data_IF_261753552699
#
_entry.id   IF_261753552699
#
_cell.length_a   1.000
_cell.length_b   1.000
_cell.length_c   1.000
_cell.angle_alpha   90.00
_cell.angle_beta   90.00
_cell.angle_gamma   90.00
#
_symmetry.space_group_name_H-M   'P 1'
#
loop_
_entity.id
_entity.type
_entity.pdbx_description
1 polymer ?
#
# COMPACT_ATOMS: atom_id res chain seq x y z
N UNK A 1 -14.13 -34.53 -8.43
CA UNK A 1 -14.93 -33.11 -8.41
C UNK A 1 -14.97 -32.05 -9.07
N UNK A 2 -16.01 -31.47 -10.20
CA UNK A 2 -15.17 -30.83 -10.54
C UNK A 2 -15.57 -29.33 -9.90
N UNK A 3 -14.60 -28.24 -9.76
CA UNK A 3 -14.30 -27.09 -9.50
C UNK A 3 -15.27 -25.96 -9.69
N UNK A 4 -16.68 -26.13 -10.33
CA UNK A 4 -17.56 -25.48 -10.99
C UNK A 4 -17.76 -24.34 -10.11
N UNK A 5 -17.64 -23.29 -8.98
CA UNK A 5 -17.30 -22.77 -8.57
C UNK A 5 -16.32 -21.37 -8.45
N UNK A 6 -15.40 -22.12 -9.74
CA UNK A 6 -14.62 -20.92 -10.59
C UNK A 6 -14.97 -21.13 -12.22
N UNK A 7 -15.89 -21.60 -12.78
CA UNK A 7 -16.15 -21.80 -13.94
C UNK A 7 -16.25 -20.29 -14.69
N UNK A 8 -17.07 -19.77 -13.68
CA UNK A 8 -17.01 -17.86 -13.97
C UNK A 8 -15.81 -17.50 -14.27
N UNK A 9 -14.51 -17.90 -13.74
CA UNK A 9 -13.31 -17.42 -13.87
C UNK A 9 -12.74 -17.84 -14.92
N UNK A 10 -13.03 -18.95 -15.19
CA UNK A 10 -12.59 -20.06 -16.66
C UNK A 10 -12.98 -19.39 -18.11
N UNK A 11 -14.11 -19.15 -17.70
CA UNK A 11 -14.79 -18.94 -19.25
C UNK A 11 -13.76 -17.18 -19.77
N UNK A 12 -13.38 -16.45 -19.10
CA UNK A 12 -13.38 -14.80 -19.35
C UNK A 12 -12.27 -15.00 -20.33
N UNK A 13 -12.49 -14.36 -21.20
CA UNK A 13 -11.20 -14.47 -22.55
C UNK A 13 -9.99 -14.55 -22.07
N UNK A 14 -9.83 -13.53 -20.93
CA UNK A 14 -8.24 -12.95 -20.04
C UNK A 14 -7.86 -14.28 -19.54
N UNK A 15 -8.56 -15.53 -19.28
CA UNK A 15 -7.85 -16.81 -18.35
C UNK A 15 -7.01 -17.24 -19.03
N UNK A 16 -7.02 -17.19 -20.61
CA UNK A 16 -5.41 -18.13 -21.04
C UNK A 16 -4.46 -17.51 -20.53
N UNK A 17 -4.41 -16.17 -20.94
CA UNK A 17 -3.40 -15.38 -20.71
C UNK A 17 -2.52 -15.25 -19.48
N UNK A 18 -3.90 -14.96 -18.55
CA UNK A 18 -3.58 -15.46 -16.99
C UNK A 18 -3.04 -16.92 -16.49
N UNK A 19 -3.70 -17.93 -17.02
CA UNK A 19 -3.34 -19.38 -17.34
C UNK A 19 -1.85 -19.35 -17.54
N UNK A 20 -1.42 -18.53 -18.65
CA UNK A 20 0.35 -18.73 -19.36
C UNK A 20 1.09 -18.48 -18.72
N UNK A 21 0.16 -17.32 -17.50
CA UNK A 21 1.32 -16.01 -16.64
C UNK A 21 1.43 -17.28 -15.29
N UNK A 22 1.19 -18.29 -15.27
CA UNK A 22 1.19 -19.26 -14.10
C UNK A 22 0.20 -18.51 -13.08
N UNK A 23 -0.67 -17.98 -13.38
CA UNK A 23 -1.92 -17.74 -12.41
C UNK A 23 -1.61 -16.68 -11.69
N UNK A 24 -0.83 -15.88 -12.23
CA UNK A 24 0.28 -14.51 -11.65
C UNK A 24 -0.66 -13.21 -12.41
N UNK A 25 -1.03 -12.24 -11.60
CA UNK A 25 -0.90 -10.61 -12.40
C UNK A 25 -0.09 -10.05 -12.09
N UNK A 26 0.54 -9.71 -13.22
CA UNK A 26 1.65 -8.97 -13.56
C UNK A 26 0.86 -6.99 -13.77
N UNK A 27 1.51 -6.73 -12.59
CA UNK A 27 1.21 -5.38 -12.27
C UNK A 27 1.84 -4.41 -13.05
N UNK A 28 1.89 -4.73 -14.40
CA UNK A 28 3.02 -3.45 -15.07
C UNK A 28 1.59 -3.56 -16.65
N UNK A 29 0.84 -4.33 -16.43
CA UNK A 29 -0.17 -4.39 -18.07
C UNK A 29 -1.66 -4.83 -17.66
N UNK A 30 -1.96 -4.03 -16.29
CA UNK A 30 -3.17 -4.02 -16.12
C UNK A 30 -3.79 -3.06 -16.71
N UNK A 31 -4.45 -3.05 -18.21
CA UNK A 31 -5.22 -2.25 -18.63
C UNK A 31 -6.78 -2.41 -17.82
N UNK A 32 -7.04 -1.63 -16.97
CA UNK A 32 -8.52 -1.32 -16.12
C UNK A 32 -9.09 -2.68 -16.28
N UNK A 33 -9.05 -2.95 -15.11
CA UNK A 33 -10.24 -4.42 -14.35
C UNK A 33 -10.73 -2.87 -13.48
N UNK A 34 -12.10 -2.92 -13.59
CA UNK A 34 -12.95 -2.12 -12.52
C UNK A 34 -12.79 -3.26 -11.34
N UNK A 35 -11.71 -2.73 -10.97
CA UNK A 35 -11.34 -3.17 -9.20
C UNK A 35 -12.47 -2.83 -8.59
N UNK A 36 -13.47 -3.18 -7.31
CA UNK A 36 -13.78 -2.53 -6.29
C UNK A 36 -12.65 -3.32 -5.69
N UNK A 37 -12.06 -2.11 -4.99
CA UNK A 37 -11.48 -2.40 -3.88
C UNK A 37 -9.79 -2.87 -3.60
N UNK A 38 -8.91 -2.02 -3.30
CA UNK A 38 -7.09 -2.75 -3.12
C UNK A 38 -6.67 -2.01 -4.50
N UNK A 39 -5.84 -1.15 -4.40
CA UNK A 39 -4.88 -0.44 -3.48
C UNK A 39 -3.18 -0.80 -4.13
N UNK A 40 -3.03 0.09 -5.68
CA UNK A 40 -1.76 0.26 -5.62
C UNK A 40 -1.56 1.46 -5.07
N UNK A 41 -0.75 1.43 -3.91
CA UNK A 41 0.11 2.59 -2.89
C UNK A 41 1.34 2.45 -3.54
N UNK A 42 1.75 2.98 -4.04
CA UNK A 42 3.38 3.73 -3.99
C UNK A 42 4.02 4.49 -3.24
N UNK A 43 3.13 4.72 -1.77
CA UNK A 43 3.28 5.47 -0.72
C UNK A 43 3.60 4.56 0.25
N UNK A 44 3.34 3.22 0.25
CA UNK A 44 3.62 2.36 1.46
C UNK A 44 5.15 2.41 2.22
N UNK A 45 6.13 2.79 1.60
CA UNK A 45 7.68 2.63 2.23
C UNK A 45 7.81 3.99 2.45
N UNK A 46 7.25 5.16 1.38
CA UNK A 46 7.81 6.24 2.69
C UNK A 46 6.84 6.57 3.31
N UNK A 47 5.14 6.14 3.88
CA UNK A 47 4.36 5.85 4.19
C UNK A 47 5.42 5.58 5.83
N UNK A 48 5.71 4.00 5.82
CA UNK A 48 6.47 3.32 6.92
C UNK A 48 7.70 4.43 7.16
N UNK A 49 7.95 5.14 6.60
CA UNK A 49 9.38 6.32 6.98
C UNK A 49 8.96 7.32 7.37
N UNK A 50 7.82 7.94 7.10
CA UNK A 50 6.83 8.89 7.63
C UNK A 50 6.59 8.55 9.11
N UNK A 51 5.71 7.33 9.14
CA UNK A 51 5.30 6.89 10.25
C UNK A 51 6.17 6.82 11.31
N UNK A 52 7.51 6.30 11.64
CA UNK A 52 8.44 5.79 11.89
C UNK A 52 8.91 7.08 12.62
N UNK A 53 8.80 8.12 11.61
CA UNK A 53 9.79 9.06 11.64
C UNK A 53 9.14 10.12 12.98
N UNK A 54 7.49 9.93 12.83
CA UNK A 54 6.44 10.68 13.48
C UNK A 54 6.30 9.59 14.78
N UNK A 55 6.54 8.90 15.02
CA UNK A 55 6.83 7.89 16.39
C UNK A 55 8.29 8.14 17.02
N UNK A 56 9.19 8.59 16.62
CA UNK A 56 10.40 8.69 16.98
C UNK A 56 10.21 10.13 18.03
N UNK A 57 9.36 10.83 17.00
CA UNK A 57 9.08 12.21 17.49
C UNK A 57 8.71 12.27 18.91
N UNK A 58 7.67 11.86 18.72
CA UNK A 58 6.52 11.07 19.90
C UNK A 58 6.77 10.75 21.04
N UNK A 59 8.17 9.63 20.89
CA UNK A 59 8.86 9.34 21.93
C UNK A 59 9.83 10.69 22.60
N UNK A 60 10.60 11.13 21.75
CA UNK A 60 11.27 13.00 21.95
C UNK A 60 10.70 13.09 22.96
N UNK A 61 9.29 13.67 22.61
CA UNK A 61 8.52 14.20 23.47
C UNK A 61 8.02 13.67 25.11
N UNK A 62 7.90 12.17 25.17
CA UNK A 62 7.31 11.73 25.84
C UNK A 62 8.45 11.31 27.32
N UNK A 63 9.89 11.45 26.50
CA UNK A 63 10.89 11.33 27.15
C UNK A 63 11.39 12.29 27.59
N UNK A 64 10.66 13.49 27.68
CA UNK A 64 11.22 15.25 27.95
C UNK A 64 12.21 15.56 27.53
N UNK A 65 12.72 14.98 26.07
CA UNK A 65 13.60 15.59 25.44
C UNK A 65 13.65 16.72 24.47
N UNK A 66 12.63 16.59 24.46
CA UNK A 66 11.71 17.90 23.50
C UNK A 66 10.59 19.12 24.11
N UNK A 67 10.80 20.41 23.79
CA UNK A 67 10.14 21.26 24.55
C UNK A 67 8.59 21.09 23.41
N UNK A 68 7.25 21.66 23.95
CA UNK A 68 6.14 21.64 23.09
C UNK A 68 6.56 22.57 21.73
N UNK A 69 7.58 23.65 21.21
CA UNK A 69 7.68 24.53 20.62
C UNK A 69 8.51 23.77 20.02
N UNK A 70 9.47 22.85 20.06
CA UNK A 70 10.43 22.21 19.10
C UNK A 70 9.63 20.57 18.20
N UNK A 71 8.69 20.36 18.79
CA UNK A 71 8.03 19.08 18.85
C UNK A 71 7.09 19.68 17.72
N UNK A 72 6.78 20.77 17.68
CA UNK A 72 5.45 21.37 16.79
C UNK A 72 6.34 21.99 15.64
N UNK A 73 7.20 22.58 15.76
CA UNK A 73 7.97 22.41 14.42
C UNK A 73 8.68 21.63 13.67
N UNK A 74 9.33 20.72 14.55
CA UNK A 74 9.58 19.18 13.92
C UNK A 74 8.69 18.57 13.10
N UNK A 75 7.27 18.40 13.64
CA UNK A 75 6.13 17.64 13.47
C UNK A 75 5.88 18.67 12.07
N UNK A 76 5.61 19.71 11.83
CA UNK A 76 5.09 20.80 10.70
C UNK A 76 6.17 20.15 9.35
N UNK A 77 7.59 20.36 10.06
CA UNK A 77 8.55 19.94 9.00
C UNK A 77 8.03 18.68 8.10
N UNK A 78 8.51 17.73 8.88
CA UNK A 78 8.06 15.92 8.62
C UNK A 78 7.13 15.75 7.41
N UNK A 79 5.64 16.46 8.17
CA UNK A 79 4.56 16.37 7.42
C UNK A 79 4.42 17.49 5.96
N UNK A 80 5.21 17.89 5.88
CA UNK A 80 5.39 19.25 4.45
C UNK A 80 6.46 18.58 3.30
N UNK A 81 7.34 17.33 4.48
CA UNK A 81 8.24 16.63 3.34
C UNK A 81 7.56 16.17 2.14
#
# INVERSE_FOLDING_TARGET
MSHDDLAFVRIQPEFSEFKGNGFRINPFKSDKVPSGQEGTQPDEEKDESLLSQLNHLAELKSRGLLSDIEFNTERKKILKQ
#
